data_IF_649737181934
#
_entry.id   IF_649737181934
#
_cell.length_a   1.000
_cell.length_b   1.000
_cell.length_c   1.000
_cell.angle_alpha   90.00
_cell.angle_beta   90.00
_cell.angle_gamma   90.00
#
_symmetry.space_group_name_H-M   'P 1'
#
loop_
_entity.id
_entity.type
_entity.pdbx_description
1 polymer ?
#
# COMPACT_ATOMS: atom_id res chain seq x y z
N UNK A 1 31.63 -40.66 -11.73
CA UNK A 1 32.26 -39.36 -10.52
C UNK A 1 31.00 -38.48 -10.85
N UNK A 2 29.86 -38.30 -9.93
CA UNK A 2 28.75 -37.44 -9.64
C UNK A 2 29.09 -36.37 -8.75
N UNK A 3 28.71 -34.84 -9.61
CA UNK A 3 28.55 -34.12 -8.92
C UNK A 3 28.00 -33.70 -7.40
N UNK A 4 28.26 -33.09 -6.67
CA UNK A 4 27.54 -32.85 -5.63
C UNK A 4 26.38 -31.73 -5.56
N UNK A 5 25.59 -32.39 -5.03
CA UNK A 5 24.28 -31.57 -4.55
C UNK A 5 24.41 -30.38 -3.58
N UNK A 6 24.55 -29.47 -4.39
CA UNK A 6 24.51 -28.11 -3.28
C UNK A 6 23.21 -27.95 -2.44
N UNK A 7 22.91 -28.30 -1.26
CA UNK A 7 22.39 -28.25 -0.23
C UNK A 7 21.66 -27.38 0.29
N UNK A 8 20.78 -26.36 -0.10
CA UNK A 8 20.12 -25.31 0.34
C UNK A 8 20.16 -25.46 1.51
N UNK A 9 20.98 -25.20 2.38
CA UNK A 9 20.27 -25.22 4.40
C UNK A 9 20.90 -24.18 4.56
N UNK A 10 19.45 -22.71 3.97
CA UNK A 10 19.32 -21.38 4.15
C UNK A 10 18.09 -21.46 5.22
N UNK A 11 17.21 -21.32 5.93
CA UNK A 11 15.99 -20.90 6.61
C UNK A 11 15.19 -21.86 6.94
N UNK A 12 15.80 -23.04 7.34
CA UNK A 12 14.49 -24.11 8.17
C UNK A 12 14.71 -23.83 9.28
N UNK A 13 15.66 -23.45 10.17
CA UNK A 13 15.62 -23.07 11.59
C UNK A 13 15.67 -21.71 12.29
N UNK A 14 14.34 -20.89 11.89
CA UNK A 14 13.90 -19.94 12.75
C UNK A 14 13.13 -20.49 13.63
N UNK A 15 13.01 -20.33 14.97
CA UNK A 15 12.66 -20.94 16.03
C UNK A 15 11.18 -19.93 16.16
N UNK A 16 10.62 -20.47 16.15
CA UNK A 16 8.61 -20.45 16.68
C UNK A 16 9.50 -19.01 17.61
N UNK A 17 8.94 -17.99 16.83
CA UNK A 17 9.37 -16.48 17.97
C UNK A 17 8.42 -16.90 19.24
N UNK A 18 9.07 -16.33 20.22
CA UNK A 18 8.61 -16.30 21.47
C UNK A 18 7.26 -15.72 21.38
N UNK A 19 5.94 -16.38 22.81
CA UNK A 19 4.38 -15.52 22.47
C UNK A 19 5.16 -13.85 22.89
N UNK A 20 4.34 -13.60 22.05
CA UNK A 20 3.93 -12.03 22.35
C UNK A 20 3.62 -12.11 23.59
N UNK A 21 4.12 -11.19 24.51
CA UNK A 21 3.12 -10.38 25.92
C UNK A 21 2.14 -9.77 24.95
N UNK A 22 0.71 -10.09 24.63
CA UNK A 22 0.43 -8.36 24.94
C UNK A 22 0.22 -7.44 25.48
N UNK A 23 0.67 -6.17 24.95
CA UNK A 23 0.21 -5.24 25.77
C UNK A 23 -1.08 -5.18 26.09
N UNK A 24 -1.87 -4.69 27.46
CA UNK A 24 -3.51 -4.48 27.64
C UNK A 24 -3.49 -3.11 26.67
N UNK A 25 -4.87 -3.51 26.06
CA UNK A 25 -5.43 -2.21 25.34
C UNK A 25 -6.09 -1.54 26.69
N UNK A 26 -5.61 -0.28 26.62
CA UNK A 26 -6.82 0.40 28.31
C UNK A 26 -8.41 0.72 27.50
N UNK A 27 -9.41 0.34 27.95
CA UNK A 27 -10.87 0.03 27.66
C UNK A 27 -11.16 1.94 27.18
N UNK A 28 -10.77 2.97 27.22
CA UNK A 28 -10.23 4.18 27.15
C UNK A 28 -10.14 4.69 25.66
N UNK A 29 -9.13 3.63 25.25
CA UNK A 29 -8.13 3.60 24.20
C UNK A 29 -9.20 2.75 22.64
N UNK A 30 -9.83 1.95 23.31
CA UNK A 30 -10.57 0.81 22.17
C UNK A 30 -11.73 1.60 20.59
N UNK A 31 -11.82 2.73 21.41
CA UNK A 31 -12.46 3.54 20.50
C UNK A 31 -12.24 4.81 19.50
N UNK A 32 -10.45 4.89 19.37
CA UNK A 32 -9.84 6.10 18.82
C UNK A 32 -9.88 5.80 17.61
N UNK A 33 -10.55 5.51 16.84
CA UNK A 33 -10.30 4.85 15.00
C UNK A 33 -10.26 6.70 14.44
N UNK A 34 -9.40 6.92 13.76
CA UNK A 34 -9.45 8.12 12.56
C UNK A 34 -9.58 7.47 11.42
N UNK A 35 -10.36 6.60 11.58
CA UNK A 35 -11.23 5.61 9.88
C UNK A 35 -12.08 6.82 9.28
N UNK A 36 -12.36 7.15 8.19
CA UNK A 36 -13.35 7.37 7.46
C UNK A 36 -14.74 7.02 8.02
N UNK A 37 -15.61 7.68 8.44
CA UNK A 37 -17.11 7.17 8.71
C UNK A 37 -18.00 6.51 7.73
N UNK A 38 -18.39 5.49 8.23
CA UNK A 38 -19.34 4.71 6.67
C UNK A 38 -20.32 5.58 6.13
N UNK A 39 -20.53 6.48 6.88
CA UNK A 39 -21.38 7.46 6.12
C UNK A 39 -21.20 8.75 5.24
N UNK A 40 -20.05 8.80 5.07
CA UNK A 40 -18.76 9.69 4.25
C UNK A 40 -18.50 9.34 2.95
N UNK A 41 -18.60 8.31 2.62
CA UNK A 41 -18.41 8.07 1.47
C UNK A 41 -19.18 7.56 0.06
N UNK A 42 -18.78 8.05 -1.00
CA UNK A 42 -19.84 7.42 -1.81
C UNK A 42 -19.61 6.15 -1.98
N UNK A 43 -21.17 5.50 -2.23
CA UNK A 43 -21.78 4.07 -1.60
C UNK A 43 -20.86 3.57 -3.07
N UNK A 44 -20.39 4.08 -3.96
CA UNK A 44 -20.25 3.24 -4.99
C UNK A 44 -18.13 2.96 -5.39
N UNK A 45 -17.93 3.74 -4.94
CA UNK A 45 -15.53 3.95 -4.43
C UNK A 45 -15.89 2.75 -2.94
N UNK A 46 -17.17 3.04 -2.40
CA UNK A 46 -16.59 2.07 -1.01
C UNK A 46 -17.21 0.28 -1.43
N UNK A 47 -17.88 0.48 -2.31
CA UNK A 47 -18.19 -1.04 -2.62
C UNK A 47 -17.28 -1.81 -3.51
N UNK A 48 -16.56 -0.79 -4.29
CA UNK A 48 -15.56 -1.29 -5.29
C UNK A 48 -14.38 -0.97 -5.05
N UNK A 49 -13.86 -0.10 -4.57
CA UNK A 49 -12.13 -0.16 -3.60
C UNK A 49 -11.89 -0.34 -2.20
N UNK A 50 -13.31 -0.41 -1.30
CA UNK A 50 -13.11 -0.78 -0.13
C UNK A 50 -14.01 -1.87 0.20
N UNK A 51 -13.80 -3.15 -0.12
CA UNK A 51 -14.22 -4.87 0.67
C UNK A 51 -14.00 -5.15 1.99
N UNK A 52 -12.65 -4.38 2.34
CA UNK A 52 -12.15 -4.75 3.77
C UNK A 52 -12.97 -4.07 4.94
N UNK A 53 -13.87 -3.37 4.47
CA UNK A 53 -14.59 -2.27 5.49
C UNK A 53 -15.53 -2.99 6.41
N UNK A 54 -15.27 -3.75 7.55
CA UNK A 54 -16.25 -4.40 8.32
C UNK A 54 -17.43 -3.57 8.62
N UNK A 55 -18.56 -4.08 8.91
CA UNK A 55 -19.92 -3.25 9.53
C UNK A 55 -19.45 -3.42 11.28
N UNK A 56 -19.95 -2.03 11.58
CA UNK A 56 -19.87 -1.56 12.69
C UNK A 56 -19.65 -2.37 14.31
N UNK A 57 -20.80 -3.35 14.00
CA UNK A 57 -20.46 -4.52 14.63
C UNK A 57 -19.55 -5.47 15.04
N UNK A 58 -19.33 -5.74 13.77
CA UNK A 58 -17.95 -6.83 13.76
C UNK A 58 -16.75 -6.01 14.21
N UNK A 59 -16.54 -4.48 13.35
CA UNK A 59 -15.47 -3.84 13.74
C UNK A 59 -15.84 -3.52 15.94
N UNK A 60 -16.63 -3.54 16.39
CA UNK A 60 -16.39 -3.58 17.93
C UNK A 60 -15.53 -4.58 18.51
N UNK A 61 -15.71 -5.70 18.05
CA UNK A 61 -14.85 -6.98 18.76
C UNK A 61 -13.77 -7.15 17.54
N UNK A 62 -13.50 -6.79 16.73
CA UNK A 62 -12.07 -6.82 15.62
C UNK A 62 -10.76 -6.94 16.33
N UNK A 63 -10.03 -7.80 16.11
CA UNK A 63 -8.65 -7.10 16.86
C UNK A 63 -7.64 -6.26 16.27
N UNK A 64 -8.17 -5.68 15.31
CA UNK A 64 -7.67 -4.68 14.50
C UNK A 64 -7.84 -3.12 15.13
N UNK A 65 -9.41 -3.38 15.97
CA UNK A 65 -9.95 -2.69 16.93
C UNK A 65 -9.18 -2.62 18.30
N UNK A 66 -8.74 -3.65 18.85
CA UNK A 66 -7.92 -3.69 20.06
C UNK A 66 -6.43 -3.43 19.94
N UNK A 67 -5.93 -2.96 18.93
CA UNK A 67 -4.51 -2.88 18.74
C UNK A 67 -3.89 -1.74 19.54
N UNK A 68 -3.50 -1.38 20.56
CA UNK A 68 -2.27 -0.51 21.00
C UNK A 68 -1.58 0.11 19.77
N UNK A 69 -1.78 1.08 19.75
CA UNK A 69 -1.23 1.88 18.22
C UNK A 69 -1.34 3.76 18.22
N UNK A 70 -1.51 4.10 19.30
CA UNK A 70 -1.88 5.45 20.26
C UNK A 70 -0.73 6.15 19.59
N UNK A 71 0.29 5.92 19.90
CA UNK A 71 1.66 7.03 19.25
C UNK A 71 1.69 7.52 17.59
N UNK A 72 0.87 6.02 17.07
CA UNK A 72 1.03 6.27 15.51
C UNK A 72 0.02 6.98 15.34
N UNK A 73 -1.40 6.92 15.75
CA UNK A 73 -2.47 7.33 16.07
C UNK A 73 -2.60 9.15 15.97
N UNK A 74 -1.85 9.62 17.59
CA UNK A 74 -1.67 11.16 17.54
C UNK A 74 -0.91 11.40 17.00
N UNK A 75 0.42 10.74 16.10
CA UNK A 75 1.37 11.73 15.03
C UNK A 75 0.19 11.64 13.57
N UNK A 76 -0.60 11.07 13.03
CA UNK A 76 -1.36 11.07 11.67
C UNK A 76 -2.49 11.40 12.51
N UNK A 77 -3.33 11.94 13.22
CA UNK A 77 -3.77 13.37 13.67
C UNK A 77 -3.12 14.32 13.62
N UNK A 78 -2.06 14.88 14.05
CA UNK A 78 -1.52 16.19 14.46
C UNK A 78 -0.96 16.37 12.63
N UNK A 79 -0.73 15.37 11.71
CA UNK A 79 -0.79 15.55 10.45
C UNK A 79 -1.89 15.76 9.95
N UNK A 80 -2.46 14.91 10.04
CA UNK A 80 -4.57 15.48 9.59
C UNK A 80 -4.87 16.96 9.74
N UNK A 81 -4.82 17.37 11.20
CA UNK A 81 -4.66 18.69 11.14
C UNK A 81 -3.86 20.00 10.75
N UNK A 82 -2.91 19.53 10.54
CA UNK A 82 -1.70 20.27 9.12
C UNK A 82 -2.14 20.50 8.17
N UNK A 83 -2.55 19.37 7.73
CA UNK A 83 -2.33 19.34 6.10
C UNK A 83 -4.05 20.07 5.76
N UNK A 84 -5.34 20.20 6.71
CA UNK A 84 -6.16 21.04 6.54
C UNK A 84 -7.20 19.70 6.36
N UNK A 85 -7.23 18.64 7.00
CA UNK A 85 -7.74 17.21 6.74
C UNK A 85 -7.38 16.45 5.44
N UNK A 86 -6.29 16.66 5.07
CA UNK A 86 -5.72 15.92 4.08
C UNK A 86 -4.91 14.71 4.30
N UNK A 87 -6.09 13.24 3.96
CA UNK A 87 -5.26 11.73 4.30
C UNK A 87 -4.09 11.64 3.68
N UNK A 88 -3.30 10.22 3.80
CA UNK A 88 -2.46 9.74 3.20
C UNK A 88 -3.46 8.97 2.65
N UNK A 89 -3.37 9.04 1.13
CA UNK A 89 -3.70 8.17 -0.03
C UNK A 89 -3.21 6.80 -0.10
N UNK A 90 -3.51 6.32 0.27
CA UNK A 90 -2.69 4.28 0.07
C UNK A 90 -3.33 3.43 -1.16
N UNK A 91 -3.03 2.91 -2.19
CA UNK A 91 -3.40 2.24 -2.92
C UNK A 91 -2.79 0.54 -2.48
N UNK A 92 -3.48 -0.21 -1.88
CA UNK A 92 -3.02 -1.25 -2.30
C UNK A 92 -3.29 -2.32 -2.85
N UNK A 93 -2.30 -3.03 -3.83
CA UNK A 93 -2.75 -3.52 -5.49
C UNK A 93 -3.07 -5.42 -4.95
N UNK A 94 -4.02 -5.65 -5.42
CA UNK A 94 -4.29 -7.19 -5.23
C UNK A 94 -3.53 -7.94 -6.39
N UNK A 95 -2.79 -8.49 -5.75
CA UNK A 95 -1.19 -9.65 -6.46
C UNK A 95 -2.21 -10.81 -7.34
N UNK A 96 -3.44 -11.37 -7.41
CA UNK A 96 -4.09 -12.45 -7.61
C UNK A 96 -5.65 -12.37 -8.12
N UNK A 97 -5.72 -13.18 -9.40
CA UNK A 97 -6.58 -13.44 -10.06
C UNK A 97 -7.57 -14.26 -9.55
N UNK A 98 -6.92 -15.03 -8.24
CA UNK A 98 -8.00 -16.02 -7.44
C UNK A 98 -8.96 -15.51 -6.46
N UNK A 99 -10.12 -15.64 -6.59
CA UNK A 99 -11.05 -15.09 -5.83
C UNK A 99 -10.67 -14.89 -3.99
N UNK A 100 -9.72 -16.01 -3.86
CA UNK A 100 -9.11 -16.17 -2.26
C UNK A 100 -7.40 -17.06 -2.58
N UNK A 101 -6.50 -15.44 -1.87
CA UNK A 101 -5.16 -15.62 -1.72
C UNK A 101 -4.80 -15.40 -0.57
N UNK A 102 -4.10 -16.25 0.31
CA UNK A 102 -3.36 -15.20 1.12
C UNK A 102 -2.60 -13.91 1.06
N UNK A 103 -2.24 -13.37 -0.21
CA UNK A 103 -1.90 -12.21 0.18
C UNK A 103 -3.30 -11.62 -0.59
N UNK A 104 -3.87 -11.42 -0.75
CA UNK A 104 -5.14 -10.65 -0.95
C UNK A 104 -5.38 -11.01 0.41
N UNK A 105 -5.63 -11.86 1.24
CA UNK A 105 -6.35 -11.74 2.80
C UNK A 105 -5.29 -10.77 3.71
N UNK A 106 -3.57 -10.60 3.17
CA UNK A 106 -2.75 -10.04 4.35
C UNK A 106 -3.10 -8.40 3.54
N UNK A 107 -3.37 -8.28 2.10
CA UNK A 107 -3.57 -6.89 1.90
C UNK A 107 -5.12 -6.17 2.54
N UNK A 108 -5.87 -6.96 2.19
CA UNK A 108 -7.08 -7.03 3.71
C UNK A 108 -6.92 -6.04 4.80
N UNK A 109 -5.83 -7.38 5.79
CA UNK A 109 -5.47 -6.61 7.49
C UNK A 109 -4.54 -5.86 7.38
N UNK A 110 -4.02 -5.24 5.99
CA UNK A 110 -3.25 -3.83 6.04
C UNK A 110 -4.11 -2.87 6.06
N UNK A 111 -4.85 -3.00 5.16
CA UNK A 111 -5.80 -2.08 4.78
C UNK A 111 -6.72 -1.56 5.86
N UNK A 112 -6.86 -2.62 6.64
CA UNK A 112 -8.12 -2.16 7.97
C UNK A 112 -7.01 -1.71 8.80
N UNK A 113 -5.97 -1.98 8.86
CA UNK A 113 -4.82 -1.13 9.93
C UNK A 113 -4.54 0.55 9.91
N UNK A 114 -4.12 0.39 8.06
CA UNK A 114 -3.91 1.64 7.54
C UNK A 114 -5.34 2.53 7.43
N UNK A 115 -6.61 1.94 7.76
CA UNK A 115 -7.94 3.14 7.58
C UNK A 115 -7.80 3.37 9.33
N UNK A 116 -7.92 2.42 9.66
CA UNK A 116 -8.05 2.75 11.57
C UNK A 116 -6.99 4.12 11.92
N UNK A 117 -5.95 3.77 11.18
CA UNK A 117 -4.66 4.75 11.17
C UNK A 117 -4.98 6.15 11.13
N UNK A 118 -5.93 6.23 9.70
CA UNK A 118 -6.60 7.84 8.87
C UNK A 118 -6.39 7.84 7.97
N UNK A 119 -5.57 6.53 7.12
CA UNK A 119 -5.39 6.76 5.47
C UNK A 119 -6.33 6.68 4.83
N UNK A 120 -6.68 7.19 3.97
CA UNK A 120 -7.46 6.86 2.70
C UNK A 120 -7.43 5.94 1.71
N UNK A 121 -7.48 4.67 2.35
CA UNK A 121 -6.74 2.67 1.64
C UNK A 121 -8.17 2.97 0.91
N UNK A 122 -7.61 2.50 -0.68
CA UNK A 122 -8.27 1.81 -1.41
C UNK A 122 -7.22 0.27 -2.25
N UNK A 123 -8.18 -0.69 -2.75
CA UNK A 123 -7.66 -1.38 -3.22
C UNK A 123 -8.06 -1.74 -5.05
N UNK A 124 -7.43 -1.93 -5.31
CA UNK A 124 -7.01 -2.31 -7.19
C UNK A 124 -7.27 -3.97 -7.13
N UNK A 125 -8.65 -4.11 -8.01
CA UNK A 125 -8.77 -5.37 -8.01
C UNK A 125 -8.27 -5.32 -9.89
N UNK A 126 -7.43 -6.58 -9.78
CA UNK A 126 -6.44 -6.81 -11.47
C UNK A 126 -7.60 -6.86 -12.72
N UNK A 127 -8.57 -7.62 -11.94
CA UNK A 127 -9.56 -8.41 -12.55
C UNK A 127 -9.76 -7.67 -14.06
N UNK A 128 -10.03 -8.26 -15.52
CA UNK A 128 -10.09 -7.13 -16.58
C UNK A 128 -8.96 -6.54 -16.77
N UNK A 129 -8.11 -6.43 -16.35
CA UNK A 129 -6.95 -5.75 -16.45
C UNK A 129 -5.95 -6.37 -17.43
N UNK A 130 -6.01 -5.40 -19.12
CA UNK A 130 -5.12 -5.93 -20.13
C UNK A 130 -3.65 -6.60 -20.07
N UNK A 131 -3.00 -7.19 -20.33
CA UNK A 131 -1.81 -7.88 -20.46
C UNK A 131 -0.89 -6.96 -21.25
N UNK A 132 0.26 -6.02 -20.74
CA UNK A 132 0.89 -5.01 -21.06
C UNK A 132 1.80 -6.10 -22.15
N UNK A 133 2.11 -6.02 -23.47
CA UNK A 133 3.28 -6.78 -24.31
C UNK A 133 4.38 -7.41 -23.69
N UNK A 134 5.10 -6.80 -22.57
CA UNK A 134 6.27 -6.54 -22.49
C UNK A 134 6.16 -7.59 -20.94
N UNK A 135 5.43 -8.24 -20.10
CA UNK A 135 5.34 -9.01 -19.52
C UNK A 135 6.17 -9.82 -19.71
N UNK A 136 7.26 -9.91 -18.99
CA UNK A 136 8.68 -11.13 -18.60
C UNK A 136 7.99 -12.55 -18.35
N UNK A 137 7.80 -13.69 -18.69
CA UNK A 137 7.29 -15.12 -17.94
C UNK A 137 7.35 -15.16 -16.51
N UNK A 138 6.65 -15.57 -15.99
CA UNK A 138 6.98 -15.81 -14.36
C UNK A 138 7.83 -16.78 -14.18
N UNK A 139 9.47 -15.95 -13.82
CA UNK A 139 10.36 -17.42 -12.89
C UNK A 139 9.50 -17.46 -11.84
N UNK A 140 9.72 -18.50 -11.08
CA UNK A 140 9.09 -19.10 -10.27
C UNK A 140 9.96 -18.57 -8.83
N UNK A 141 9.34 -18.15 -8.12
CA UNK A 141 10.18 -17.59 -6.95
C UNK A 141 10.39 -15.71 -6.77
N UNK A 142 9.71 -15.53 -8.16
CA UNK A 142 9.85 -13.98 -8.17
C UNK A 142 8.13 -13.22 -8.26
N UNK A 143 7.92 -12.04 -7.81
CA UNK A 143 7.03 -11.11 -8.21
C UNK A 143 5.69 -11.40 -9.11
N UNK A 144 4.38 -11.87 -8.70
CA UNK A 144 3.70 -12.57 -9.71
C UNK A 144 3.79 -11.84 -11.08
N UNK A 145 3.27 -12.20 -12.06
CA UNK A 145 3.34 -11.69 -13.38
C UNK A 145 1.80 -10.73 -12.96
N UNK A 146 0.61 -10.77 -12.31
CA UNK A 146 -0.24 -9.99 -12.11
C UNK A 146 0.03 -8.81 -11.18
N UNK A 147 1.19 -8.74 -10.79
CA UNK A 147 1.69 -7.61 -10.01
C UNK A 147 2.19 -6.73 -10.88
N UNK A 148 3.44 -7.73 -11.36
CA UNK A 148 3.97 -6.96 -12.51
C UNK A 148 3.39 -6.44 -13.62
N UNK A 149 2.33 -7.11 -14.06
CA UNK A 149 1.20 -6.13 -15.46
C UNK A 149 0.77 -5.16 -14.60
N UNK A 150 -0.04 -4.89 -13.27
CA UNK A 150 0.07 -3.58 -12.75
C UNK A 150 0.75 -2.25 -12.84
N UNK A 151 1.90 -2.92 -12.28
CA UNK A 151 2.70 -1.49 -12.57
C UNK A 151 3.74 -1.30 -13.71
N UNK A 152 3.49 -2.04 -14.43
CA UNK A 152 3.80 -1.66 -15.85
C UNK A 152 2.51 -0.74 -16.64
N UNK A 153 1.26 -1.03 -16.33
CA UNK A 153 0.35 0.29 -16.24
C UNK A 153 0.77 1.69 -15.94
N UNK A 154 1.51 1.51 -14.70
CA UNK A 154 1.79 3.44 -14.24
C UNK A 154 3.42 3.63 -14.38
N UNK A 155 2.39 5.03 -15.67
CA UNK A 155 3.34 5.53 -16.00
C UNK A 155 4.33 6.53 -15.75
N UNK A 156 5.82 6.84 -16.01
CA UNK A 156 6.72 7.52 -15.32
C UNK A 156 6.86 8.81 -15.22
N UNK A 157 6.14 9.61 -16.36
CA UNK A 157 6.17 10.81 -16.33
C UNK A 157 4.55 11.30 -16.13
N UNK A 158 4.24 12.34 -15.32
CA UNK A 158 3.25 13.35 -15.15
C UNK A 158 2.91 14.12 -16.32
N UNK A 159 2.52 13.57 -17.42
CA UNK A 159 2.14 15.05 -18.17
C UNK A 159 0.53 13.97 -18.93
N UNK A 160 0.20 12.78 -18.51
CA UNK A 160 -1.48 12.81 -19.30
C UNK A 160 -2.73 13.09 -18.63
N UNK A 161 -3.37 14.27 -19.01
CA UNK A 161 -4.66 14.42 -18.45
C UNK A 161 -5.54 13.76 -17.67
N UNK A 162 -5.41 12.42 -17.69
CA UNK A 162 -5.73 11.73 -16.74
C UNK A 162 -5.64 11.50 -15.39
N UNK A 163 -5.03 12.12 -14.55
CA UNK A 163 -4.01 12.06 -13.58
C UNK A 163 -5.16 12.10 -12.15
N UNK A 164 -5.67 10.77 -11.50
CA UNK A 164 -5.57 10.99 -10.21
C UNK A 164 -4.39 11.85 -9.31
N UNK A 165 -5.24 12.48 -8.13
CA UNK A 165 -3.75 13.01 -7.47
C UNK A 165 -3.63 12.12 -7.11
N UNK A 166 -1.70 12.78 -6.79
CA UNK A 166 -0.79 12.09 -6.80
C UNK A 166 -0.79 11.05 -5.40
N UNK A 167 -0.43 9.53 -5.19
CA UNK A 167 -1.06 8.73 -4.45
C UNK A 167 0.27 8.88 -3.38
N UNK A 168 0.16 8.95 -2.69
CA UNK A 168 1.27 9.08 -1.69
C UNK A 168 2.12 8.20 -1.00
N UNK A 169 1.52 6.92 -1.51
CA UNK A 169 2.02 5.37 -1.38
C UNK A 169 1.40 4.36 -1.88
N UNK A 170 2.22 3.40 -2.56
CA UNK A 170 1.62 1.63 -2.78
C UNK A 170 1.89 0.85 -1.41
N UNK A 171 0.97 0.08 -1.17
CA UNK A 171 1.20 -0.96 -0.58
C UNK A 171 1.14 -2.61 -0.93
N UNK A 172 2.31 -3.04 -0.95
CA UNK A 172 2.17 -4.49 -2.09
C UNK A 172 3.11 -5.44 -0.92
N UNK A 173 2.70 -6.70 -0.34
CA UNK A 173 3.63 -7.78 -0.36
C UNK A 173 3.88 -8.70 -1.24
N UNK A 174 5.44 -8.81 -1.95
CA UNK A 174 5.98 -9.57 -2.58
C UNK A 174 6.43 -10.88 -1.98
N UNK A 175 6.75 -10.97 -0.54
CA UNK A 175 6.61 -12.01 0.22
C UNK A 175 6.25 -12.97 0.54
N UNK A 176 5.18 -13.28 0.50
CA UNK A 176 4.10 -14.15 0.98
C UNK A 176 3.22 -15.17 -0.51
N UNK A 177 3.66 -14.77 -0.98
CA UNK A 177 3.30 -15.60 -2.09
C UNK A 177 4.18 -17.23 -2.28
N UNK A 178 5.04 -16.93 -1.69
CA UNK A 178 6.23 -17.95 -1.47
C UNK A 178 6.33 -18.69 -0.33
N UNK A 179 5.76 -18.27 0.76
CA UNK A 179 5.84 -19.10 2.26
C UNK A 179 5.22 -20.34 2.08
N UNK A 180 5.90 -21.33 2.08
CA UNK A 180 5.33 -22.62 2.96
C UNK A 180 4.59 -22.22 4.08
N UNK A 181 3.40 -22.91 3.95
CA UNK A 181 2.41 -22.96 5.32
C UNK A 181 1.73 -21.32 5.80
N UNK A 182 2.09 -20.37 4.69
CA UNK A 182 0.84 -19.09 4.89
C UNK A 182 -0.28 -19.79 5.47
N UNK A 183 -1.17 -20.59 4.59
CA UNK A 183 -2.30 -21.43 5.67
C UNK A 183 -2.70 -21.52 6.53
N UNK A 184 -1.16 -21.71 7.73
CA UNK A 184 -1.33 -21.74 8.95
C UNK A 184 -1.60 -20.51 10.03
N UNK A 185 -1.96 -19.76 8.88
CA UNK A 185 -1.38 -18.46 9.68
C UNK A 185 -3.06 -17.41 9.30
N UNK A 186 -3.69 -18.18 8.86
CA UNK A 186 -5.38 -17.72 9.16
C UNK A 186 -6.22 -18.62 9.32
N UNK A 187 -7.61 -18.06 10.14
CA UNK A 187 -8.84 -18.94 10.08
C UNK A 187 -9.17 -19.67 9.15
N UNK A 188 -9.80 -20.68 9.15
CA UNK A 188 -10.83 -21.76 8.16
C UNK A 188 -11.70 -20.56 7.80
N UNK A 189 -11.90 -20.54 6.06
CA UNK A 189 -12.99 -20.44 5.38
C UNK A 189 -14.10 -20.78 6.19
N UNK A 190 -14.29 -21.71 6.52
CA UNK A 190 -15.52 -22.31 7.16
C UNK A 190 -15.77 -21.57 8.19
N UNK A 191 -15.05 -21.07 9.14
CA UNK A 191 -15.28 -20.92 10.23
C UNK A 191 -16.52 -19.88 10.68
N UNK A 192 -17.43 -20.18 11.84
CA UNK A 192 -18.61 -19.60 11.97
C UNK A 192 -18.26 -18.52 12.76
N UNK A 193 -17.03 -17.98 13.08
CA UNK A 193 -16.85 -16.21 13.65
C UNK A 193 -16.75 -15.65 12.18
N UNK A 194 -16.31 -16.46 11.07
CA UNK A 194 -15.91 -15.67 9.53
C UNK A 194 -17.40 -15.28 8.86
N UNK A 195 -18.40 -15.54 9.44
CA UNK A 195 -19.45 -16.05 8.93
C UNK A 195 -20.67 -14.61 8.30
N UNK A 196 -19.79 -13.17 8.61
CA UNK A 196 -20.05 -12.08 7.72
C UNK A 196 -19.83 -11.63 6.10
N UNK A 197 -20.87 -11.04 5.61
CA UNK A 197 -21.04 -10.98 4.41
C UNK A 197 -19.26 -10.26 3.65
N UNK A 198 -19.40 -9.54 4.16
CA UNK A 198 -17.92 -8.90 4.17
C UNK A 198 -16.28 -9.47 4.17
N UNK A 199 -16.21 -10.33 4.89
CA UNK A 199 -15.48 -11.18 4.82
C UNK A 199 -15.26 -12.51 3.97
N UNK A 200 -16.77 -12.95 3.68
CA UNK A 200 -17.15 -13.91 2.74
C UNK A 200 -16.55 -13.58 1.14
N UNK A 201 -17.09 -11.63 0.98
CA UNK A 201 -16.79 -11.27 -0.23
C UNK A 201 -15.41 -11.34 -0.59
N UNK A 202 -14.13 -11.37 0.28
CA UNK A 202 -12.53 -11.19 0.57
C UNK A 202 -12.16 -13.14 0.48
N UNK A 203 -13.22 -13.45 0.69
CA UNK A 203 -12.78 -15.25 0.48
C UNK A 203 -12.76 -15.37 2.09
N UNK A 204 -13.17 -15.43 2.97
CA UNK A 204 -13.60 -15.70 4.33
C UNK A 204 -12.17 -16.64 5.16
N UNK A 205 -11.03 -15.19 5.80
CA UNK A 205 -10.11 -15.92 6.68
C UNK A 205 -9.68 -14.29 7.20
N UNK A 206 -9.20 -14.49 8.69
CA UNK A 206 -9.03 -13.80 9.39
C UNK A 206 -7.30 -14.03 9.68
N UNK A 207 -6.43 -13.41 10.01
CA UNK A 207 -5.30 -13.38 10.38
C UNK A 207 -4.87 -13.91 12.15
N UNK A 208 -4.45 -14.71 12.24
CA UNK A 208 -4.33 -15.16 13.57
C UNK A 208 -3.08 -14.81 14.65
N UNK A 209 -3.22 -14.70 15.84
CA UNK A 209 -2.45 -14.54 16.67
C UNK A 209 -1.06 -14.72 16.83
N UNK A 210 0.01 -14.34 16.27
CA UNK A 210 1.40 -14.73 15.93
C UNK A 210 2.77 -13.30 15.70
N UNK A 211 3.48 -13.72 16.04
CA UNK A 211 4.88 -13.14 15.74
C UNK A 211 4.89 -12.64 14.27
N UNK A 212 4.30 -13.01 13.36
CA UNK A 212 3.86 -12.19 11.81
C UNK A 212 3.18 -11.37 11.80
N UNK A 213 1.87 -11.50 12.72
CA UNK A 213 0.81 -10.58 12.64
C UNK A 213 1.08 -9.11 13.54
N UNK A 214 1.86 -9.63 14.43
CA UNK A 214 2.52 -7.98 15.03
C UNK A 214 3.34 -7.39 14.32
N UNK A 215 4.04 -8.21 13.63
CA UNK A 215 5.33 -7.93 12.43
C UNK A 215 4.37 -6.99 10.88
N UNK A 216 3.44 -7.17 10.98
CA UNK A 216 2.00 -7.00 10.16
C UNK A 216 1.65 -5.10 10.84
N UNK A 217 1.24 -5.20 12.18
CA UNK A 217 1.03 -4.20 12.30
C UNK A 217 2.33 -3.11 12.50
N UNK A 218 3.33 -3.48 12.90
CA UNK A 218 4.82 -2.81 12.97
C UNK A 218 5.21 -2.44 12.04
N UNK A 219 4.99 -3.05 10.84
CA UNK A 219 5.02 -2.36 8.92
C UNK A 219 4.35 -0.99 8.48
N UNK A 220 2.99 -1.44 9.14
CA UNK A 220 1.86 -0.36 9.21
C UNK A 220 2.31 0.72 9.84
N UNK A 221 2.35 1.07 11.35
CA UNK A 221 2.94 1.73 11.80
C UNK A 221 3.86 2.35 11.07
N UNK A 222 5.04 1.41 10.52
CA UNK A 222 6.42 2.55 10.16
C UNK A 222 6.23 3.18 8.78
N UNK A 223 5.33 2.51 8.06
CA UNK A 223 4.81 3.23 6.66
C UNK A 223 4.35 4.22 6.90
N UNK A 224 3.31 4.84 8.12
CA UNK A 224 2.43 5.88 8.17
C UNK A 224 3.49 6.83 9.23
N UNK A 225 4.09 6.76 9.89
CA UNK A 225 5.32 7.27 10.20
C UNK A 225 6.15 7.65 9.06
N UNK A 226 7.27 6.99 8.18
CA UNK A 226 7.70 7.02 7.34
C UNK A 226 6.52 7.87 6.12
N UNK A 227 5.89 8.20 5.93
CA UNK A 227 5.18 8.93 4.81
C UNK A 227 4.71 10.08 5.21
N UNK A 228 4.53 10.29 6.38
CA UNK A 228 4.15 11.61 6.84
C UNK A 228 5.54 12.44 6.98
N UNK A 229 6.41 11.83 7.38
CA UNK A 229 7.53 12.56 7.43
C UNK A 229 8.15 12.60 6.10
N UNK A 230 8.08 11.90 5.05
CA UNK A 230 8.48 12.28 3.70
C UNK A 230 7.89 13.31 3.06
N UNK A 231 6.34 13.16 3.42
CA UNK A 231 5.21 14.47 2.44
C UNK A 231 5.45 15.32 2.48
N UNK A 232 5.95 16.21 3.97
CA UNK A 232 6.69 17.64 4.17
C UNK A 232 7.76 18.26 3.37
N UNK A 233 8.31 17.17 2.70
CA UNK A 233 9.99 17.00 2.07
C UNK A 233 9.48 16.73 0.61
N UNK A 234 8.77 16.60 -0.11
CA UNK A 234 8.56 15.85 -1.11
C UNK A 234 8.98 16.57 -2.24
N UNK A 235 8.43 17.80 -2.58
CA UNK A 235 9.16 19.02 -3.67
C UNK A 235 11.04 18.68 -3.66
N UNK A 236 11.52 18.61 -2.31
CA UNK A 236 13.08 18.77 -1.96
C UNK A 236 13.55 17.69 -2.12
N UNK A 237 12.89 16.36 -2.28
CA UNK A 237 13.30 15.15 -2.53
C UNK A 237 13.02 14.68 -4.24
N UNK A 238 12.08 15.27 -4.71
CA UNK A 238 12.05 15.75 -6.31
C UNK A 238 13.18 16.45 -7.10
N UNK A 239 13.90 17.53 -6.06
CA UNK A 239 14.50 18.62 -6.95
C UNK A 239 16.01 17.82 -7.47
N UNK A 240 15.72 17.25 -8.41
CA UNK A 240 16.98 16.15 -9.23
C UNK A 240 17.79 17.03 -10.00
N UNK A 241 19.43 17.18 -9.54
CA UNK A 241 20.51 17.61 -10.07
C UNK A 241 20.53 17.32 -11.94
N UNK A 242 20.27 16.22 -12.42
CA UNK A 242 20.20 15.79 -13.97
C UNK A 242 19.07 17.16 -14.36
N UNK A 243 17.86 17.05 -13.78
CA UNK A 243 16.65 17.32 -14.38
C UNK A 243 16.74 19.24 -14.53
N UNK A 244 17.19 19.56 -13.59
CA UNK A 244 18.23 20.75 -13.42
C UNK A 244 18.90 21.09 -14.69
N UNK A 245 19.46 20.64 -14.81
CA UNK A 245 20.52 20.79 -15.79
C UNK A 245 20.10 21.00 -17.07
N UNK A 246 19.30 19.91 -17.59
CA UNK A 246 18.61 20.00 -18.69
C UNK A 246 17.38 20.90 -18.86
N UNK A 247 17.01 21.23 -17.59
CA UNK A 247 16.14 22.40 -18.12
C UNK A 247 16.93 23.87 -18.63
N UNK A 248 17.78 23.94 -17.39
CA UNK A 248 18.65 25.20 -17.87
C UNK A 248 19.67 24.88 -19.62
N UNK A 249 19.79 23.92 -19.85
CA UNK A 249 19.97 23.80 -21.49
C UNK A 249 19.08 23.68 -22.36
N UNK A 250 17.93 23.00 -22.05
CA UNK A 250 16.76 23.71 -23.30
C UNK A 250 16.82 25.24 -23.01
N UNK A 251 16.18 25.82 -21.81
CA UNK A 251 16.10 27.32 -22.18
C UNK A 251 16.90 28.12 -22.73
N UNK A 252 18.05 27.60 -22.15
CA UNK A 252 19.46 28.41 -23.15
C UNK A 252 19.37 28.11 -25.02
N UNK A 253 19.17 26.89 -25.07
CA UNK A 253 18.60 26.97 -26.40
C UNK A 253 17.56 27.38 -26.82
N UNK A 254 16.19 27.72 -26.35
CA UNK A 254 15.12 28.60 -27.02
C UNK A 254 15.14 30.25 -26.83
N UNK A 255 16.49 30.79 -25.77
CA UNK A 255 16.66 31.73 -25.67
C UNK A 255 17.73 32.72 -26.62
N UNK A 256 17.27 33.29 -28.18
CA UNK A 256 18.36 34.24 -28.64
C UNK A 256 19.67 34.59 -28.21
N UNK A 257 20.85 34.73 -29.16
CA UNK A 257 21.79 34.94 -28.32
C UNK A 257 21.36 36.39 -27.93
N UNK A 258 22.21 36.59 -26.79
CA UNK A 258 22.82 37.95 -26.37
C UNK A 258 23.83 38.81 -27.20
N UNK A 259 23.15 39.73 -28.49
CA UNK A 259 23.80 40.20 -28.87
C UNK A 259 23.11 40.29 -30.54
N UNK A 260 21.90 39.78 -30.90
CA UNK A 260 21.38 40.01 -31.90
C UNK A 260 21.01 41.52 -32.36
N UNK A 261 21.59 42.36 -32.82
CA UNK A 261 21.60 43.60 -33.67
C UNK A 261 20.15 43.48 -34.13
N UNK A 262 18.93 44.05 -34.27
CA UNK A 262 17.48 43.66 -35.08
C UNK A 262 18.03 44.85 -36.32
N UNK A 263 18.58 44.71 -37.04
CA UNK A 263 18.90 45.71 -38.40
C UNK A 263 17.68 46.68 -38.79
N UNK A 264 17.36 47.34 -38.42
CA UNK A 264 15.99 48.13 -38.89
C UNK A 264 16.06 48.15 -40.22
N UNK A 265 14.76 48.02 -41.06
CA UNK A 265 14.98 48.34 -42.78
C UNK A 265 15.27 49.47 -43.03
N UNK A 266 16.16 50.17 -43.60
CA UNK A 266 16.43 51.19 -44.24
C UNK A 266 15.28 51.66 -44.91
N UNK A 267 14.67 52.72 -44.77
CA UNK A 267 13.19 53.53 -45.92
C UNK A 267 14.02 53.86 -46.80
N UNK A 268 13.59 53.50 -48.07
CA UNK A 268 13.93 54.05 -49.47
C UNK A 268 12.77 54.81 -49.45
#
# INVERSE_FOLDING_TARGET
MAAPSQDHHLLDDAPLLPKTSSLPCDAARELRTLAVSQAAGESVIRAEYRPFLLCDEIVRNDWVSRLEIDTVSKLAKADLFRTGNERLRVLALIDSLRARTFSSLLAYECARILSRLGCDVRLYDPTGLPLKDDVSPEQHGNLTAVFKNQIDWIPLAAGSPTHPRPLDAYVHDPHQSSKPKAYTQFTDPSDPADADAYLKAEGGSRLLPSGNRDRVVDCMEEFVKYTILMRQHFDLFNDRYSERAERESKITAVMPPKGATIRQPHQR
#
